data_IF_391161337804
#
_entry.id   IF_391161337804
#
_cell.length_a   1.000
_cell.length_b   1.000
_cell.length_c   1.000
_cell.angle_alpha   90.00
_cell.angle_beta   90.00
_cell.angle_gamma   90.00
#
_symmetry.space_group_name_H-M   'P 1'
#
loop_
_entity.id
_entity.type
_entity.pdbx_description
1 polymer ?
#
# COMPACT_ATOMS: atom_id res chain seq x y z
N UNK A 1 45.11 1.12 8.00
CA UNK A 1 44.78 2.84 7.13
C UNK A 1 43.86 2.77 6.89
N UNK A 2 43.09 3.13 7.99
CA UNK A 2 42.76 4.42 8.32
C UNK A 2 42.06 5.40 7.02
N UNK A 3 41.63 5.03 6.33
CA UNK A 3 40.71 6.56 5.37
C UNK A 3 39.61 7.76 6.78
N UNK A 4 40.85 9.13 6.35
CA UNK A 4 40.28 9.51 7.32
C UNK A 4 38.92 10.01 7.30
N UNK A 5 38.09 10.62 8.51
CA UNK A 5 37.00 11.18 8.66
C UNK A 5 36.76 12.43 7.73
N UNK A 6 35.88 12.62 7.30
CA UNK A 6 35.80 14.08 7.05
C UNK A 6 34.10 14.34 7.34
N UNK A 7 34.12 14.86 8.39
CA UNK A 7 32.89 15.77 8.92
C UNK A 7 32.80 16.84 7.83
N UNK A 8 31.50 16.89 7.46
CA UNK A 8 30.59 17.97 6.66
C UNK A 8 29.56 18.40 7.72
N UNK A 9 29.29 18.99 8.14
CA UNK A 9 28.53 19.51 9.34
C UNK A 9 28.14 21.21 8.78
N UNK A 10 27.29 20.86 7.82
CA UNK A 10 26.86 21.84 7.98
C UNK A 10 24.60 21.75 7.29
N UNK A 11 24.41 22.19 8.09
CA UNK A 11 22.20 21.94 7.85
C UNK A 11 21.90 23.33 7.22
N UNK A 12 21.70 22.84 5.76
CA UNK A 12 20.37 23.83 5.14
C UNK A 12 19.33 22.71 5.10
N UNK A 13 18.67 22.44 6.11
CA UNK A 13 17.05 22.07 5.89
C UNK A 13 16.96 22.81 4.41
N UNK A 14 16.90 22.27 3.16
CA UNK A 14 15.84 22.62 2.05
C UNK A 14 14.61 21.88 2.27
N UNK A 15 13.70 22.48 2.59
CA UNK A 15 12.26 22.16 2.55
C UNK A 15 12.41 21.30 1.23
N UNK A 16 12.60 19.98 1.22
CA UNK A 16 12.02 19.18 0.35
C UNK A 16 11.02 18.42 1.36
N UNK A 17 9.65 18.80 0.76
CA UNK A 17 8.71 18.43 0.84
C UNK A 17 9.14 17.32 -0.63
N UNK A 18 9.82 16.35 -0.04
CA UNK A 18 9.85 15.08 -0.74
C UNK A 18 8.28 14.72 -1.56
N UNK A 19 7.95 14.16 -2.47
CA UNK A 19 6.31 13.61 -3.36
C UNK A 19 6.39 12.87 -2.26
N UNK A 20 5.15 12.66 -1.28
CA UNK A 20 5.11 11.37 -0.64
C UNK A 20 4.38 11.31 -1.96
N UNK A 21 4.91 9.90 -2.84
CA UNK A 21 4.35 9.39 -3.80
C UNK A 21 2.74 8.66 -3.19
N UNK A 22 2.12 9.52 -2.97
CA UNK A 22 0.48 8.91 -3.20
C UNK A 22 0.20 7.76 -3.64
N UNK A 23 0.22 6.70 -3.21
CA UNK A 23 -0.20 5.31 -4.11
C UNK A 23 -1.07 5.52 -5.08
N UNK A 24 -2.32 6.55 -5.03
CA UNK A 24 -3.24 6.65 -6.23
C UNK A 24 -3.32 7.73 -5.86
N UNK A 25 -3.29 9.26 -6.75
CA UNK A 25 -4.09 10.58 -6.28
C UNK A 25 -5.68 10.58 -6.79
N UNK A 26 -5.83 9.24 -7.14
CA UNK A 26 -7.59 8.96 -7.70
C UNK A 26 -8.37 8.49 -6.69
N UNK A 27 -7.07 8.10 -5.55
CA UNK A 27 -8.16 7.13 -4.03
C UNK A 27 -7.01 7.05 -3.05
N UNK A 28 -6.84 8.42 -2.38
CA UNK A 28 -6.12 8.97 -1.05
C UNK A 28 -6.99 7.45 0.33
N UNK A 29 -7.31 6.97 0.02
CA UNK A 29 -8.11 5.62 0.79
C UNK A 29 -6.83 4.70 0.75
N UNK A 30 -6.08 4.40 -0.29
CA UNK A 30 -5.65 3.39 -0.65
C UNK A 30 -3.81 3.85 0.16
N UNK A 31 -3.82 5.04 0.74
CA UNK A 31 -2.32 5.07 1.21
C UNK A 31 -3.03 4.99 2.67
N UNK A 32 -4.40 4.54 3.36
CA UNK A 32 -4.64 3.72 4.32
C UNK A 32 -4.29 2.42 4.87
N UNK A 33 -4.40 1.71 3.66
CA UNK A 33 -3.81 -0.13 3.62
C UNK A 33 -2.34 0.10 4.30
N UNK A 34 -2.49 -0.61 5.24
CA UNK A 34 -0.59 -1.16 5.42
C UNK A 34 0.47 -2.11 4.44
N UNK A 35 1.51 -1.69 4.52
CA UNK A 35 2.28 -1.61 3.65
C UNK A 35 2.63 -3.03 3.37
N UNK A 36 2.26 -3.59 4.80
CA UNK A 36 2.60 -5.66 4.76
C UNK A 36 1.19 -5.85 4.11
N UNK A 37 0.42 -5.86 3.65
CA UNK A 37 -1.35 -6.19 3.08
C UNK A 37 -0.91 -5.37 1.39
N UNK A 38 -0.65 -4.13 1.28
CA UNK A 38 -0.62 -3.80 -0.36
C UNK A 38 0.10 -4.74 -0.79
N UNK A 39 1.14 -5.50 -1.04
CA UNK A 39 1.47 -6.23 -2.36
C UNK A 39 0.48 -7.35 -2.52
N UNK A 40 0.33 -7.79 -1.21
CA UNK A 40 -0.75 -9.14 -1.10
C UNK A 40 -1.77 -9.21 -2.10
N UNK A 41 -2.40 -7.53 -1.73
CA UNK A 41 -3.52 -6.79 -2.42
C UNK A 41 -3.40 -6.89 -3.84
N UNK A 42 -2.21 -6.28 -4.35
CA UNK A 42 -1.74 -5.91 -5.33
C UNK A 42 -1.95 -7.48 -6.28
N UNK A 43 -1.15 -8.22 -5.67
CA UNK A 43 -0.92 -9.77 -6.51
C UNK A 43 -2.24 -10.56 -6.81
N UNK A 44 -3.35 -10.15 -5.71
CA UNK A 44 -4.57 -10.65 -5.97
C UNK A 44 -6.04 -9.81 -7.09
N UNK A 45 -4.99 -8.57 -7.04
CA UNK A 45 -6.21 -7.97 -8.18
C UNK A 45 -5.09 -8.08 -9.56
N UNK A 46 -4.29 -8.64 -9.74
CA UNK A 46 -3.60 -8.96 -10.68
C UNK A 46 -4.24 -10.13 -10.83
N UNK A 47 -4.45 -10.85 -10.15
CA UNK A 47 -5.44 -12.80 -10.34
C UNK A 47 -6.05 -12.26 -10.72
N UNK A 48 -7.32 -11.25 -10.52
CA UNK A 48 -8.44 -11.62 -10.93
C UNK A 48 -8.62 -10.52 -12.26
N UNK A 49 -7.28 -9.93 -12.95
CA UNK A 49 -7.30 -8.99 -13.91
C UNK A 49 -8.02 -8.15 -13.93
N UNK A 50 -8.08 -7.41 -13.39
CA UNK A 50 -8.24 -5.92 -12.92
C UNK A 50 -6.58 -5.17 -13.02
N UNK A 51 -6.87 -3.85 -13.36
CA UNK A 51 -6.01 -2.66 -13.86
C UNK A 51 -5.65 -2.62 -12.29
N UNK A 52 -4.30 -2.10 -11.93
CA UNK A 52 -3.70 -1.58 -10.73
C UNK A 52 -4.67 -0.04 -10.13
N UNK A 53 -5.38 0.06 -11.11
CA UNK A 53 -6.13 1.40 -10.57
C UNK A 53 -7.60 1.22 -10.77
N UNK A 54 -7.99 0.02 -11.11
CA UNK A 54 -9.13 -0.06 -11.39
C UNK A 54 -10.17 -0.61 -10.33
N UNK A 55 -10.12 0.30 -9.81
CA UNK A 55 -11.34 -0.16 -8.26
C UNK A 55 -12.43 -0.53 -8.68
N UNK A 56 -13.30 -0.34 -9.26
CA UNK A 56 -14.44 -1.06 -9.56
C UNK A 56 -14.50 -2.43 -9.88
N UNK A 57 -13.23 -2.46 -10.93
CA UNK A 57 -13.39 -4.24 -11.17
C UNK A 57 -12.69 -5.06 -9.86
N UNK A 58 -11.65 -4.41 -8.88
CA UNK A 58 -11.54 -4.59 -8.12
C UNK A 58 -12.36 -4.93 -6.86
N UNK A 59 -13.41 -3.67 -6.59
CA UNK A 59 -14.33 -3.48 -5.53
C UNK A 59 -15.87 -4.57 -6.20
N UNK A 60 -15.75 -4.85 -7.43
CA UNK A 60 -16.55 -5.88 -8.15
C UNK A 60 -16.55 -7.88 -7.88
N UNK A 61 -15.04 -7.39 -7.84
CA UNK A 61 -14.45 -9.14 -7.25
C UNK A 61 -13.41 -8.78 -6.18
N UNK A 62 -14.68 -8.09 -5.09
CA UNK A 62 -13.65 -8.20 -3.44
C UNK A 62 -13.62 -9.23 -3.22
N UNK A 63 -14.46 -10.27 -3.10
CA UNK A 63 -14.52 -11.67 -2.08
C UNK A 63 -13.39 -12.50 -2.91
N UNK A 64 -13.29 -12.29 -4.36
CA UNK A 64 -12.00 -12.92 -4.84
C UNK A 64 -10.57 -12.18 -4.36
N UNK A 65 -10.44 -10.99 -4.50
CA UNK A 65 -9.53 -10.41 -4.41
C UNK A 65 -9.37 -10.87 -2.94
N UNK A 66 -10.08 -10.76 -1.98
CA UNK A 66 -9.66 -10.36 -0.38
C UNK A 66 -9.22 -12.52 -0.14
N UNK A 67 -10.10 -13.05 -0.86
CA UNK A 67 -9.60 -14.47 -0.68
C UNK A 67 -8.25 -14.84 -1.39
N UNK A 68 -8.08 -14.26 -1.86
CA UNK A 68 -6.66 -14.65 -2.65
C UNK A 68 -5.37 -13.56 -1.82
N UNK A 69 -5.88 -12.56 -1.26
CA UNK A 69 -4.76 -11.83 -0.96
C UNK A 69 -4.72 -12.06 0.45
N UNK A 70 -5.66 -13.22 1.20
CA UNK A 70 -5.49 -13.49 2.97
C UNK A 70 -4.71 -14.46 3.70
N UNK A 71 -3.98 -15.52 2.46
CA UNK A 71 -3.10 -16.36 3.13
C UNK A 71 -1.64 -15.09 2.72
N UNK A 72 -1.37 -14.52 2.35
CA UNK A 72 -0.31 -14.00 1.92
C UNK A 72 -0.53 -12.12 3.37
N UNK A 73 -1.36 -11.95 3.05
CA UNK A 73 -1.32 -11.30 4.56
C UNK A 73 -1.34 -11.68 5.93
N UNK A 74 -2.22 -12.99 5.94
CA UNK A 74 -1.36 -13.30 7.40
C UNK A 74 -0.20 -14.05 7.76
N UNK A 75 0.69 -14.12 6.35
CA UNK A 75 1.71 -14.34 6.27
C UNK A 75 3.02 -13.32 6.40
N UNK A 76 2.64 -12.29 6.23
CA UNK A 76 3.28 -10.64 5.89
C UNK A 76 2.76 -9.49 7.20
N UNK A 77 1.80 -9.78 7.41
CA UNK A 77 0.90 -9.08 8.60
C UNK A 77 0.43 -9.63 10.26
N UNK A 78 0.55 -8.57 10.92
CA UNK A 78 0.32 -9.71 12.71
C UNK A 78 -1.40 -9.38 12.69
N UNK A 79 -1.86 -9.69 12.93
CA UNK A 79 -3.78 -10.60 12.96
C UNK A 79 -4.38 -8.72 13.02
N UNK A 80 -3.80 -8.29 13.73
CA UNK A 80 -4.16 -6.65 13.63
C UNK A 80 -4.12 -5.34 12.26
N UNK A 81 -2.76 -5.82 11.59
CA UNK A 81 -2.99 -5.30 10.45
C UNK A 81 -3.53 -6.01 9.71
N UNK A 82 -3.56 -7.16 9.91
CA UNK A 82 -4.63 -7.76 8.79
C UNK A 82 -5.90 -7.47 8.69
N UNK A 83 -6.74 -7.00 9.71
CA UNK A 83 -7.67 -6.49 10.09
C UNK A 83 -8.01 -5.12 9.44
N UNK A 84 -6.65 -4.44 9.33
CA UNK A 84 -6.88 -3.09 9.26
C UNK A 84 -6.24 -3.04 7.81
N UNK A 85 -6.19 -4.09 7.32
CA UNK A 85 -5.98 -4.06 5.87
C UNK A 85 -7.32 -4.04 4.95
N UNK A 86 -8.05 -5.69 5.75
CA UNK A 86 -9.37 -5.54 4.86
C UNK A 86 -10.35 -4.17 5.43
N UNK A 87 -10.26 -3.83 6.41
CA UNK A 87 -10.77 -2.28 6.61
C UNK A 87 -10.78 -1.48 5.57
N UNK A 88 -9.32 -0.90 5.63
CA UNK A 88 -8.62 -0.14 4.20
C UNK A 88 -9.27 -0.60 3.11
N UNK A 89 -9.06 -1.74 2.62
CA UNK A 89 -9.62 -2.32 1.06
C UNK A 89 -10.94 -2.02 1.61
N UNK A 90 -11.86 -2.44 2.39
CA UNK A 90 -13.26 -2.03 2.13
C UNK A 90 -14.04 -0.30 1.99
N UNK A 91 -13.31 0.17 2.89
CA UNK A 91 -12.83 1.99 2.47
C UNK A 91 -12.45 2.61 1.10
N UNK A 92 -11.90 1.57 0.75
CA UNK A 92 -11.17 1.83 -0.86
C UNK A 92 -12.28 1.47 -1.61
N UNK A 93 -12.84 0.69 -1.70
CA UNK A 93 -14.13 0.47 -2.58
C UNK A 93 -15.04 1.29 -1.72
N UNK A 94 -15.71 1.54 -0.87
CA UNK A 94 -16.80 2.72 -0.55
C UNK A 94 -16.38 3.73 -1.35
N UNK A 95 -15.08 4.78 -1.09
CA UNK A 95 -14.98 5.61 -1.59
C UNK A 95 -14.51 5.76 -3.51
N UNK A 96 -14.20 5.03 -3.55
CA UNK A 96 -13.77 4.71 -5.19
C UNK A 96 -14.05 4.20 -6.03
N UNK A 97 -14.88 2.83 -5.78
CA UNK A 97 -15.80 2.13 -6.86
C UNK A 97 -16.80 2.52 -7.59
#
# INVERSE_FOLDING_TARGET
>A
MHFSTILITALAAAVSAGPTMKRQAACPEVDNIPDCGYPCIADAVDAVGCGETDYACMCGNFDAVQSGATSCVLANCDLTNALAVLSAAQAVCDACA
#
